data_IF_670299248734
#
_entry.id   IF_670299248734
#
_cell.length_a   1.000
_cell.length_b   1.000
_cell.length_c   1.000
_cell.angle_alpha   90.00
_cell.angle_beta   90.00
_cell.angle_gamma   90.00
#
_symmetry.space_group_name_H-M   'P 1'
#
loop_
_entity.id
_entity.type
_entity.pdbx_description
1 polymer ?
#
# COMPACT_ATOMS: atom_id res chain seq x y z
N UNK A 1 -1.98 -19.66 -12.70
CA UNK A 1 -0.78 -18.66 -12.82
C UNK A 1 -1.42 -17.43 -12.62
N UNK A 2 -1.04 -16.67 -11.55
CA UNK A 2 -1.95 -15.57 -11.21
C UNK A 2 -1.43 -14.83 -12.56
N UNK A 3 -2.61 -13.64 -12.84
CA UNK A 3 -2.15 -12.45 -13.98
C UNK A 3 -1.99 -11.13 -13.60
N UNK A 4 -1.60 -10.91 -12.37
CA UNK A 4 -1.20 -10.02 -11.79
C UNK A 4 0.34 -9.36 -11.91
N UNK A 5 0.37 -8.35 -12.80
CA UNK A 5 1.57 -8.11 -13.36
C UNK A 5 2.18 -6.53 -12.53
N UNK A 6 3.22 -6.73 -12.07
CA UNK A 6 3.60 -5.80 -10.70
C UNK A 6 4.68 -4.90 -11.62
N UNK A 7 4.45 -3.98 -11.88
CA UNK A 7 5.86 -2.75 -12.44
C UNK A 7 6.57 -2.17 -11.52
N UNK A 8 6.25 -2.12 -10.67
CA UNK A 8 7.22 -1.06 -9.76
C UNK A 8 6.44 -1.17 -8.16
N UNK A 9 7.50 -1.26 -6.83
CA UNK A 9 7.48 -0.66 -5.51
C UNK A 9 7.70 0.17 -4.70
N UNK A 10 7.29 0.61 -4.12
CA UNK A 10 7.90 1.76 -3.04
C UNK A 10 7.36 1.56 -1.95
N UNK A 11 8.65 1.71 -0.97
CA UNK A 11 8.34 1.29 0.36
C UNK A 11 8.58 3.03 1.19
N UNK A 12 7.70 3.70 1.37
CA UNK A 12 8.24 4.88 1.85
C UNK A 12 7.90 5.07 4.05
N UNK A 13 9.15 5.20 4.04
CA UNK A 13 9.05 5.86 6.17
C UNK A 13 9.47 7.04 6.62
N UNK A 14 8.57 7.81 7.47
CA UNK A 14 8.58 9.41 7.67
C UNK A 14 8.57 9.27 9.03
N UNK A 15 9.63 10.09 9.24
CA UNK A 15 9.92 10.46 11.17
C UNK A 15 9.43 11.80 10.81
N UNK A 16 8.57 12.06 11.81
CA UNK A 16 7.63 13.33 11.89
C UNK A 16 8.32 13.62 13.81
N UNK A 17 8.81 15.13 13.64
CA UNK A 17 9.78 15.24 14.83
C UNK A 17 8.98 16.55 15.36
N UNK A 18 7.52 17.19 14.48
CA UNK A 18 7.08 17.80 15.14
C UNK A 18 6.07 18.33 13.39
N UNK A 19 5.00 18.88 13.98
CA UNK A 19 3.98 19.69 12.97
C UNK A 19 3.50 21.18 13.50
N UNK A 20 4.14 21.72 14.07
CA UNK A 20 4.27 22.99 14.56
C UNK A 20 3.70 23.67 15.79
N UNK A 21 4.29 22.46 16.93
CA UNK A 21 4.40 22.63 18.06
C UNK A 21 5.78 22.24 18.12
N UNK A 22 5.88 21.97 19.74
CA UNK A 22 7.22 21.26 20.49
C UNK A 22 8.00 20.05 19.53
N UNK A 23 9.18 20.14 19.53
CA UNK A 23 9.84 18.80 18.84
C UNK A 23 9.61 17.58 20.25
N UNK A 24 9.62 16.59 19.35
CA UNK A 24 9.36 15.11 19.81
C UNK A 24 10.85 14.85 20.03
N UNK A 25 10.85 14.24 21.27
CA UNK A 25 12.23 13.67 21.48
C UNK A 25 11.97 11.62 21.14
N UNK A 26 10.50 11.13 20.73
CA UNK A 26 10.90 10.04 19.65
C UNK A 26 9.90 10.76 18.61
N UNK A 27 10.20 10.55 17.26
CA UNK A 27 9.14 10.79 16.30
C UNK A 27 7.77 9.92 16.31
N UNK A 28 7.08 10.55 15.62
CA UNK A 28 5.99 9.65 14.75
C UNK A 28 6.41 8.97 14.00
N UNK A 29 6.31 7.54 13.97
CA UNK A 29 7.03 7.27 12.35
C UNK A 29 5.30 7.07 11.81
N UNK A 30 5.30 7.60 10.02
CA UNK A 30 4.17 7.11 9.65
C UNK A 30 4.93 6.28 8.36
N UNK A 31 4.24 5.30 7.39
CA UNK A 31 5.14 4.73 6.16
C UNK A 31 3.96 4.31 5.51
N UNK A 32 4.06 3.73 4.08
CA UNK A 32 3.24 3.43 3.01
C UNK A 32 3.92 2.65 2.35
N UNK A 33 3.50 1.06 2.20
CA UNK A 33 3.73 -0.04 1.23
C UNK A 33 2.62 0.11 -0.16
N UNK A 34 3.75 0.47 -1.19
CA UNK A 34 2.39 1.37 -2.49
C UNK A 34 2.95 0.01 -3.32
N UNK A 35 2.05 -0.61 -4.49
CA UNK A 35 2.59 -1.17 -5.75
C UNK A 35 1.81 -0.62 -6.89
N UNK A 36 2.44 -0.84 -7.98
CA UNK A 36 2.55 -0.26 -9.34
C UNK A 36 1.74 -1.26 -10.19
N UNK A 37 0.86 -1.55 -10.61
CA UNK A 37 -0.15 -2.86 -11.06
C UNK A 37 -0.20 -2.56 -12.48
N UNK A 38 -0.29 -3.27 -13.81
CA UNK A 38 -1.52 -3.58 -14.86
C UNK A 38 -2.61 -3.54 -14.59
N UNK A 39 -3.70 -2.87 -15.00
CA UNK A 39 -4.44 -3.23 -14.42
C UNK A 39 -5.15 -4.07 -15.91
N UNK A 40 -5.84 -5.04 -15.89
CA UNK A 40 -6.42 -6.41 -16.76
C UNK A 40 -7.94 -5.64 -17.14
N UNK A 41 -8.68 -4.79 -16.93
CA UNK A 41 -9.65 -4.39 -17.31
C UNK A 41 -9.61 -2.82 -18.15
N UNK A 42 -8.30 -1.99 -18.17
CA UNK A 42 -8.38 -0.74 -18.50
C UNK A 42 -8.80 -0.69 -19.98
N UNK A 43 -9.57 0.31 -20.27
CA UNK A 43 -9.94 0.50 -21.83
C UNK A 43 -11.47 0.06 -22.06
N UNK A 44 -11.95 -0.97 -21.47
CA UNK A 44 -13.40 -1.06 -21.79
C UNK A 44 -13.87 -1.77 -20.62
N UNK A 45 -15.31 -1.91 -20.27
CA UNK A 45 -16.60 -2.18 -19.41
C UNK A 45 -15.96 -3.72 -19.26
N UNK A 46 -15.89 -4.44 -17.98
CA UNK A 46 -15.94 -5.77 -17.38
C UNK A 46 -16.86 -6.07 -16.37
N UNK A 47 -17.92 -6.50 -16.68
CA UNK A 47 -18.91 -6.86 -15.80
C UNK A 47 -18.40 -7.81 -14.56
N UNK A 48 -16.93 -8.89 -14.69
CA UNK A 48 -16.79 -9.66 -13.81
C UNK A 48 -15.11 -8.98 -12.92
N UNK A 49 -15.09 -8.62 -12.09
CA UNK A 49 -13.92 -7.92 -11.71
C UNK A 49 -13.51 -9.07 -10.73
N UNK A 50 -14.34 -9.69 -9.76
CA UNK A 50 -14.81 -10.70 -8.68
C UNK A 50 -13.05 -11.21 -8.26
N UNK A 51 -12.74 -11.67 -9.47
CA UNK A 51 -11.59 -12.41 -9.69
C UNK A 51 -10.25 -12.40 -9.33
N UNK A 52 -10.21 -10.89 -9.81
CA UNK A 52 -8.63 -10.05 -9.39
C UNK A 52 -8.52 -9.09 -8.40
N UNK A 53 -9.98 -9.25 -7.09
CA UNK A 53 -9.79 -9.33 -5.98
C UNK A 53 -9.06 -9.98 -5.07
N UNK A 54 -9.21 -11.70 -5.85
CA UNK A 54 -8.19 -12.96 -5.15
C UNK A 54 -7.08 -12.39 -5.76
N UNK A 55 -6.59 -12.42 -6.67
CA UNK A 55 -5.00 -12.12 -7.60
C UNK A 55 -4.16 -11.39 -6.49
N UNK A 56 -5.51 -10.10 -6.03
CA UNK A 56 -5.05 -9.13 -4.98
C UNK A 56 -4.35 -9.37 -3.56
N UNK A 57 -5.27 -9.98 -3.71
CA UNK A 57 -4.97 -10.74 -2.02
C UNK A 57 -3.55 -11.42 -1.61
N UNK A 58 -3.14 -11.84 -1.83
CA UNK A 58 -1.60 -12.02 -1.37
C UNK A 58 -0.88 -11.33 -1.69
N UNK A 59 -0.52 -9.85 -2.81
CA UNK A 59 0.37 -8.85 -2.83
C UNK A 59 -0.58 -8.08 -1.61
N UNK A 60 -1.45 -7.74 -1.72
CA UNK A 60 -2.01 -6.99 -0.66
C UNK A 60 -1.30 -7.46 1.25
N UNK A 61 -1.22 -8.34 1.32
CA UNK A 61 -0.69 -9.25 2.41
C UNK A 61 0.85 -9.12 2.82
N UNK A 62 1.27 -9.38 1.19
CA UNK A 62 2.77 -8.87 1.40
C UNK A 62 3.22 -7.58 1.16
N UNK A 63 2.68 -6.65 1.28
CA UNK A 63 2.52 -5.07 1.26
C UNK A 63 2.84 -5.14 2.84
N UNK A 64 1.29 -5.34 3.54
CA UNK A 64 1.17 -5.12 4.83
C UNK A 64 2.42 -5.68 5.47
N UNK A 65 2.61 -6.82 5.24
CA UNK A 65 4.14 -7.20 6.20
C UNK A 65 4.99 -6.52 6.05
N UNK A 66 5.62 -5.86 4.88
CA UNK A 66 6.92 -5.55 4.49
C UNK A 66 6.97 -4.21 5.85
N UNK A 67 5.42 -3.04 5.27
CA UNK A 67 5.44 -2.17 6.18
C UNK A 67 5.40 -2.20 7.57
N UNK A 68 4.65 -3.51 8.23
CA UNK A 68 5.18 -3.50 9.37
C UNK A 68 6.08 -3.95 9.76
N UNK A 69 6.95 -4.69 9.03
CA UNK A 69 8.52 -4.91 9.51
C UNK A 69 9.19 -3.85 9.45
N UNK A 70 9.08 -2.60 8.56
CA UNK A 70 9.56 -1.42 8.22
C UNK A 70 9.57 0.00 9.27
N UNK A 71 8.49 -0.44 9.91
CA UNK A 71 7.97 0.69 11.16
C UNK A 71 8.05 -0.55 12.79
N UNK A 72 8.48 -1.56 12.30
CA UNK A 72 9.86 -2.06 13.42
C UNK A 72 8.79 -2.91 14.23
N UNK A 73 7.77 -3.66 13.92
CA UNK A 73 6.71 -4.88 14.57
C UNK A 73 5.35 -4.29 14.34
N UNK A 74 4.52 -5.20 14.72
CA UNK A 74 3.07 -5.23 14.56
C UNK A 74 2.69 -4.38 15.91
N UNK A 75 3.48 -4.51 17.21
CA UNK A 75 3.45 -3.63 18.66
C UNK A 75 3.38 -2.48 18.29
N UNK A 76 3.89 -1.90 17.33
CA UNK A 76 4.24 -0.99 16.88
C UNK A 76 3.25 0.01 16.36
N UNK A 77 2.00 -0.77 15.76
CA UNK A 77 0.97 -0.33 14.64
C UNK A 77 0.09 -0.08 15.15
N UNK A 78 -0.38 1.39 15.44
CA UNK A 78 -1.17 1.76 16.53
C UNK A 78 -2.56 2.49 15.43
N UNK A 79 -2.25 2.31 14.25
CA UNK A 79 -3.42 2.63 13.03
C UNK A 79 -3.12 2.46 11.55
N UNK A 80 -4.13 2.34 11.13
CA UNK A 80 -3.73 1.99 9.43
C UNK A 80 -4.88 2.63 8.51
N UNK A 81 -4.40 2.39 7.18
CA UNK A 81 -5.57 2.83 6.37
C UNK A 81 -5.42 2.05 4.97
N UNK A 82 -5.77 2.12 3.89
CA UNK A 82 -5.63 1.82 2.62
C UNK A 82 -6.60 2.91 1.65
N UNK A 83 -5.53 2.88 0.25
CA UNK A 83 -6.03 3.42 -1.47
C UNK A 83 -5.74 2.67 -2.17
N UNK A 84 -6.35 3.27 -3.16
CA UNK A 84 -6.04 2.98 -4.94
C UNK A 84 -5.91 3.91 -5.36
N UNK A 85 -5.17 4.34 -6.41
CA UNK A 85 -5.26 5.18 -7.78
C UNK A 85 -5.39 4.16 -9.07
N UNK A 86 -6.28 4.58 -9.60
CA UNK A 86 -6.60 3.82 -10.53
C UNK A 86 -5.90 4.77 -12.21
N UNK A 87 -5.75 4.25 -12.88
CA UNK A 87 -5.56 5.30 -13.97
C UNK A 87 -6.43 6.16 -15.02
N UNK A 88 -6.40 6.61 -15.41
CA UNK A 88 -7.48 7.43 -16.38
C UNK A 88 -8.33 6.39 -17.80
N UNK A 89 -7.73 5.08 -18.36
CA UNK A 89 -8.35 4.20 -18.48
C UNK A 89 -9.18 3.80 -17.98
N UNK A 90 -9.27 3.27 -16.77
CA UNK A 90 -10.30 2.45 -15.91
C UNK A 90 -9.09 1.73 -15.12
#
# INVERSE_FOLDING_TARGET
>A
MSSLKVRKRLLVVEDIFHEGGPVAERPLQRGAAIAVIANPFAGRYEPDIQWFMDDLRPLGLDMARQLVAALGGAERIEGYGKGSLVGAAG
#
